data_IF_604479080312
#
_entry.id   IF_604479080312
#
_cell.length_a   1.000
_cell.length_b   1.000
_cell.length_c   1.000
_cell.angle_alpha   90.00
_cell.angle_beta   90.00
_cell.angle_gamma   90.00
#
_symmetry.space_group_name_H-M   'P 1'
#
loop_
_entity.id
_entity.type
_entity.pdbx_description
1 polymer ?
#
# COMPACT_ATOMS: atom_id res chain seq x y z
N UNK A 1 -3.01 -8.84 -13.54
CA UNK A 1 -2.91 -9.94 -12.44
C UNK A 1 -1.90 -10.51 -12.58
N UNK A 2 -0.98 -10.87 -13.62
CA UNK A 2 0.30 -12.10 -13.51
C UNK A 2 1.26 -10.85 -12.85
N UNK A 3 1.55 -9.49 -13.28
CA UNK A 3 2.49 -8.79 -12.80
C UNK A 3 2.03 -8.20 -11.25
N UNK A 4 1.09 -8.67 -10.92
CA UNK A 4 0.47 -7.96 -9.50
C UNK A 4 1.05 -9.38 -8.69
N UNK A 5 1.11 -10.57 -9.45
CA UNK A 5 1.14 -11.87 -8.54
C UNK A 5 2.80 -12.16 -8.46
N UNK A 6 3.37 -11.02 -9.46
CA UNK A 6 4.74 -11.17 -9.36
C UNK A 6 5.51 -10.26 -8.61
N UNK A 7 5.33 -8.84 -8.56
CA UNK A 7 5.34 -7.67 -7.50
C UNK A 7 5.55 -8.21 -6.64
N UNK A 8 3.92 -8.62 -6.28
CA UNK A 8 3.66 -9.36 -4.75
C UNK A 8 4.68 -10.36 -3.97
N UNK A 9 5.04 -11.14 -5.12
CA UNK A 9 6.11 -12.41 -4.69
C UNK A 9 6.95 -11.77 -4.26
N UNK A 10 7.83 -10.73 -4.74
CA UNK A 10 9.07 -10.14 -4.34
C UNK A 10 8.79 -9.24 -3.24
N UNK A 11 7.40 -8.44 -2.74
CA UNK A 11 7.21 -7.69 -1.41
C UNK A 11 6.95 -8.33 -0.18
N UNK A 12 6.64 -9.88 -1.04
CA UNK A 12 6.98 -10.88 0.12
C UNK A 12 8.14 -10.81 0.92
N UNK A 13 9.32 -11.04 -0.01
CA UNK A 13 10.36 -11.51 0.42
C UNK A 13 11.05 -10.29 1.13
N UNK A 14 10.83 -9.16 1.30
CA UNK A 14 11.22 -7.88 1.91
C UNK A 14 10.30 -7.75 3.15
N UNK A 15 9.01 -8.04 3.53
CA UNK A 15 8.40 -8.52 4.29
C UNK A 15 8.72 -9.58 5.11
N UNK A 16 9.57 -10.72 4.93
CA UNK A 16 10.10 -11.35 5.84
C UNK A 16 11.60 -11.09 5.81
N UNK A 17 11.77 -10.46 5.50
CA UNK A 17 13.63 -10.06 5.82
C UNK A 17 13.77 -9.71 6.77
N UNK A 18 14.40 -9.32 8.42
CA UNK A 18 14.26 -8.90 9.19
C UNK A 18 15.61 -7.51 8.97
N UNK A 19 16.30 -7.64 7.90
CA UNK A 19 17.32 -6.36 7.54
C UNK A 19 16.74 -5.66 7.11
N UNK A 20 15.13 -5.46 6.86
CA UNK A 20 14.90 -4.15 6.43
C UNK A 20 13.71 -3.44 7.60
N UNK A 21 14.00 -2.47 8.26
CA UNK A 21 13.30 -1.45 9.04
C UNK A 21 12.13 -1.17 8.95
N UNK A 22 11.95 -0.93 7.45
CA UNK A 22 10.76 -0.49 6.82
C UNK A 22 9.84 -0.88 5.46
N UNK A 23 9.12 -1.63 5.26
CA UNK A 23 8.77 -1.46 3.76
C UNK A 23 7.39 -0.83 3.52
N UNK A 24 7.14 -0.22 2.07
CA UNK A 24 6.31 0.42 1.77
C UNK A 24 6.23 -0.44 0.23
N UNK A 25 4.63 -0.16 0.55
CA UNK A 25 3.41 -0.50 -0.32
C UNK A 25 2.13 0.03 -0.87
N UNK A 26 3.45 1.26 -1.94
CA UNK A 26 2.65 2.05 -2.42
C UNK A 26 1.45 1.20 -3.10
N UNK A 27 0.20 2.11 -3.52
CA UNK A 27 -0.95 1.72 -3.88
C UNK A 27 -1.30 0.35 -3.81
N UNK A 28 -1.05 -0.25 -3.00
CA UNK A 28 -1.32 -1.80 -2.74
C UNK A 28 -3.11 -2.04 -2.73
N UNK A 29 -3.52 -1.19 -2.06
CA UNK A 29 -5.54 -0.95 -2.02
C UNK A 29 -5.97 -1.02 -3.45
N UNK A 30 -5.60 -0.57 -4.63
CA UNK A 30 -6.05 -0.99 -5.40
C UNK A 30 -5.84 -2.13 -6.18
N UNK A 31 -4.99 -3.22 -5.82
CA UNK A 31 -4.36 -4.81 -5.86
C UNK A 31 -5.84 -5.67 -5.18
N UNK A 32 -6.16 -5.28 -4.19
CA UNK A 32 -6.97 -5.98 -3.67
C UNK A 32 -8.44 -5.41 -3.88
N UNK A 33 -8.92 -4.40 -4.35
CA UNK A 33 -9.89 -3.83 -4.60
C UNK A 33 -10.87 -3.99 -5.95
N UNK A 34 -9.24 -4.20 -6.75
CA UNK A 34 -9.73 -4.96 -8.46
C UNK A 34 -9.59 -6.61 -8.24
N UNK A 35 -9.15 -7.38 -6.68
CA UNK A 35 -9.28 -8.43 -7.06
C UNK A 35 -7.92 -9.24 -7.76
N UNK A 36 -7.07 -8.40 -7.94
CA UNK A 36 -5.75 -8.69 -8.50
C UNK A 36 -4.53 -9.98 -7.78
N UNK A 37 -5.04 -8.96 -6.42
CA UNK A 37 -4.34 -10.00 -5.05
C UNK A 37 -5.49 -10.24 -4.07
N UNK A 38 -5.53 -11.86 -3.45
CA UNK A 38 -6.17 -11.68 -2.12
C UNK A 38 -5.78 -11.18 -0.89
N UNK A 39 -6.89 -10.37 -0.49
CA UNK A 39 -6.17 -9.97 0.88
C UNK A 39 -6.25 -10.74 1.94
N UNK A 40 -6.59 -11.87 2.02
CA UNK A 40 -6.08 -13.06 3.35
C UNK A 40 -4.62 -13.25 3.16
N UNK A 41 -4.00 -13.03 1.99
CA UNK A 41 -2.75 -13.14 1.81
C UNK A 41 -1.66 -11.89 1.94
N UNK A 42 -2.08 -10.95 1.94
CA UNK A 42 -1.89 -9.63 2.11
C UNK A 42 -1.80 -9.47 4.19
N UNK A 43 -2.91 -9.60 4.68
CA UNK A 43 -3.08 -10.08 6.45
C UNK A 43 -1.80 -11.02 6.89
N UNK A 44 -2.48 -12.34 6.20
CA UNK A 44 -1.34 -13.21 6.47
C UNK A 44 0.27 -12.19 6.28
N UNK A 45 0.71 -11.71 5.42
CA UNK A 45 1.82 -11.54 5.25
C UNK A 45 2.18 -10.20 6.38
N UNK A 46 1.51 -8.96 6.86
CA UNK A 46 1.56 -8.33 7.38
C UNK A 46 1.38 -8.76 9.28
N UNK A 47 1.10 -9.65 9.38
CA UNK A 47 1.05 -10.19 10.72
C UNK A 47 1.88 -11.11 10.70
N UNK A 48 2.74 -11.74 10.09
CA UNK A 48 3.83 -12.59 10.31
C UNK A 48 5.31 -11.81 10.21
N UNK A 49 5.25 -10.43 9.70
CA UNK A 49 6.35 -10.18 9.68
C UNK A 49 7.29 -9.97 10.98
N UNK A 50 8.69 -9.71 10.50
CA UNK A 50 9.11 -9.93 11.79
C UNK A 50 9.25 -8.16 13.03
N UNK A 51 9.23 -8.42 13.94
CA UNK A 51 8.20 -7.52 15.04
C UNK A 51 8.91 -5.87 15.09
N UNK A 52 10.05 -6.05 14.54
CA UNK A 52 10.76 -4.57 14.60
C UNK A 52 10.77 -4.04 13.10
N UNK A 53 9.74 -4.64 12.51
CA UNK A 53 9.96 -3.89 11.00
C UNK A 53 8.55 -3.20 10.85
N UNK A 54 8.37 -2.02 10.48
CA UNK A 54 7.30 -0.93 9.73
C UNK A 54 7.19 -1.01 8.72
N UNK A 55 5.97 -1.05 8.08
CA UNK A 55 5.25 -1.17 6.96
C UNK A 55 4.44 0.19 6.75
N UNK A 56 4.37 0.92 5.72
CA UNK A 56 4.03 2.09 5.11
C UNK A 56 2.74 1.68 4.29
N UNK A 57 1.34 1.69 3.91
CA UNK A 57 0.14 1.21 3.31
C UNK A 57 0.35 2.56 2.53
N UNK A 58 0.09 2.81 1.03
CA UNK A 58 -0.77 3.45 0.34
C UNK A 58 -1.87 3.18 -0.22
N UNK A 59 -2.74 4.46 -1.17
CA UNK A 59 -3.63 4.23 -1.58
C UNK A 59 -5.04 4.55 -1.21
N UNK A 60 -5.91 4.54 -2.29
CA UNK A 60 -7.42 4.91 -1.97
C UNK A 60 -8.09 3.77 -1.59
N UNK A 61 -9.37 4.29 -0.45
CA UNK A 61 -10.15 3.19 -0.31
C UNK A 61 -9.83 2.14 0.14
N UNK A 62 -9.03 2.02 1.08
CA UNK A 62 -8.61 0.55 2.08
C UNK A 62 -9.29 0.21 2.91
N UNK A 63 -9.84 -1.48 2.55
CA UNK A 63 -10.29 -2.03 3.38
C UNK A 63 -10.55 -2.15 4.60
N UNK A 64 -11.72 -2.31 5.44
CA UNK A 64 -12.01 -2.37 7.02
C UNK A 64 -11.16 -3.30 7.36
N UNK A 65 -10.80 -4.43 7.00
CA UNK A 65 -9.32 -5.35 7.77
C UNK A 65 -8.29 -4.30 7.92
N UNK A 66 -7.93 -3.79 6.71
CA UNK A 66 -6.82 -3.31 6.82
C UNK A 66 -6.70 -2.18 7.64
N UNK A 67 -7.60 -1.33 7.85
CA UNK A 67 -7.59 -0.60 8.62
C UNK A 67 -7.56 -0.71 9.69
N UNK A 68 -8.06 -2.26 10.40
CA UNK A 68 -8.48 -2.76 11.73
C UNK A 68 -7.26 -3.08 12.19
N UNK A 69 -6.23 -3.80 11.07
CA UNK A 69 -4.74 -4.73 11.42
C UNK A 69 -3.55 -3.21 11.65
N UNK A 70 -4.19 -2.34 10.92
CA UNK A 70 -2.89 -1.07 11.03
C UNK A 70 -2.70 -0.43 12.35
N UNK A 71 -1.59 -0.11 12.68
CA UNK A 71 -1.46 0.57 14.42
C UNK A 71 -1.63 2.13 14.22
N UNK A 72 -1.45 2.49 12.56
CA UNK A 72 -2.03 4.28 12.61
C UNK A 72 -2.75 4.20 11.19
N UNK A 73 -3.26 5.16 10.78
CA UNK A 73 -4.36 5.14 9.84
C UNK A 73 -4.59 6.86 9.52
N UNK A 74 -4.39 7.62 8.51
CA UNK A 74 -4.70 8.78 8.60
C UNK A 74 -5.04 9.13 7.07
N UNK A 75 -6.01 9.91 7.15
CA UNK A 75 -7.23 10.01 5.63
C UNK A 75 -6.51 11.15 5.01
N UNK A 76 -6.52 11.36 3.87
CA UNK A 76 -6.19 12.21 3.23
C UNK A 76 -7.34 12.84 2.11
N UNK A 77 -7.93 13.85 2.76
CA UNK A 77 -8.76 14.19 2.42
C UNK A 77 -9.00 15.54 1.10
N UNK A 78 -9.70 15.24 -0.22
CA UNK A 78 -9.54 16.16 -1.61
C UNK A 78 -10.05 18.09 -1.09
N UNK A 79 -9.67 18.34 -0.32
CA UNK A 79 -10.56 19.53 0.27
C UNK A 79 -10.21 20.68 -0.86
N UNK A 80 -8.62 20.75 -1.56
CA UNK A 80 -8.58 21.04 -3.11
C UNK A 80 -7.35 20.38 -3.40
N UNK A 81 -7.83 20.48 -5.03
CA UNK A 81 -6.60 20.27 -5.71
C UNK A 81 -6.10 20.95 -6.90
N UNK A 82 -5.10 20.87 -7.49
CA UNK A 82 -5.29 21.89 -8.51
C UNK A 82 -5.17 21.58 -9.73
N UNK A 83 -5.32 20.27 -9.55
CA UNK A 83 -6.41 19.36 -10.98
C UNK A 83 -7.64 20.55 -11.35
N UNK A 84 -8.33 20.29 -10.46
CA UNK A 84 -9.55 21.30 -10.82
C UNK A 84 -9.94 22.51 -10.99
N UNK A 85 -8.32 23.11 -11.05
CA UNK A 85 -8.28 24.48 -11.41
C UNK A 85 -7.32 24.46 -12.60
N UNK A 86 -7.51 23.11 -13.44
CA UNK A 86 -6.94 23.02 -14.82
C UNK A 86 -5.05 22.90 -15.18
N UNK A 87 -4.79 23.17 -13.94
CA UNK A 87 -3.13 22.63 -13.54
C UNK A 87 -2.70 21.08 -14.12
N UNK A 88 -1.73 21.40 -14.95
CA UNK A 88 -1.14 20.41 -15.12
C UNK A 88 -0.21 19.76 -14.46
N UNK A 89 -0.44 18.35 -14.12
CA UNK A 89 0.91 17.27 -13.75
C UNK A 89 2.37 18.74 -14.04
N UNK A 90 2.92 18.63 -13.23
CA UNK A 90 4.41 18.59 -13.00
C UNK A 90 5.47 17.97 -12.86
N UNK A 91 6.47 18.12 -13.40
CA UNK A 91 7.90 17.05 -13.10
C UNK A 91 7.93 17.61 -11.80
N UNK A 92 8.61 16.68 -10.84
CA UNK A 92 9.08 17.19 -9.37
C UNK A 92 8.19 17.07 -8.61
N UNK A 93 6.79 17.30 -8.50
CA UNK A 93 5.35 17.78 -7.97
C UNK A 93 4.29 17.07 -8.24
N UNK A 94 4.14 15.83 -9.38
CA UNK A 94 3.03 15.12 -9.99
C UNK A 94 3.23 14.08 -11.01
N UNK A 95 3.48 12.76 -11.11
CA UNK A 95 3.44 12.12 -12.23
C UNK A 95 2.51 12.14 -13.46
#
# INVERSE_FOLDING_TARGET
KRKALEAWAEAKKFLSNPDFNLVVLDEITYMINYKYLEEKSILKALTNRPANQHIVITGRAASDNLIEVADTVSEILDVKHAFRANIKAQKGLDL
#
